data_IF_819245896218
#
_entry.id   IF_819245896218
#
_cell.length_a   1.000
_cell.length_b   1.000
_cell.length_c   1.000
_cell.angle_alpha   90.00
_cell.angle_beta   90.00
_cell.angle_gamma   90.00
#
_symmetry.space_group_name_H-M   'P 1'
#
loop_
_entity.id
_entity.type
_entity.pdbx_description
1 polymer ?
#
# COMPACT_ATOMS: atom_id res chain seq x y z
N UNK A 1 1.83 21.62 23.00
CA UNK A 1 2.31 20.29 23.45
C UNK A 1 2.38 19.91 21.97
N UNK A 2 3.05 18.66 21.70
CA UNK A 2 2.85 17.90 20.84
C UNK A 2 1.93 16.44 20.26
N UNK A 3 1.51 16.83 19.45
CA UNK A 3 0.35 15.72 19.51
C UNK A 3 0.85 14.76 18.93
N UNK A 4 2.04 14.58 18.59
CA UNK A 4 2.58 12.47 17.89
C UNK A 4 4.45 13.00 18.08
N UNK A 5 4.79 12.47 18.58
CA UNK A 5 5.89 11.69 18.62
C UNK A 5 6.82 11.84 17.21
N UNK A 6 6.36 11.22 16.80
CA UNK A 6 7.13 10.68 14.60
C UNK A 6 5.70 10.66 14.16
N UNK A 7 6.34 11.93 13.52
CA UNK A 7 5.43 12.01 11.67
C UNK A 7 6.40 11.66 10.60
N UNK A 8 5.29 11.00 9.91
CA UNK A 8 6.29 10.20 8.80
C UNK A 8 5.58 11.09 7.55
N UNK A 9 6.21 10.74 5.98
CA UNK A 9 5.59 11.24 5.24
C UNK A 9 6.01 10.20 4.38
N UNK A 10 4.98 9.19 2.80
CA UNK A 10 5.11 8.53 2.29
C UNK A 10 4.27 7.87 0.92
N UNK A 11 4.55 7.12 0.64
CA UNK A 11 3.35 6.63 -0.14
C UNK A 11 2.49 5.88 0.21
N UNK A 12 0.99 5.79 0.71
CA UNK A 12 0.54 5.02 0.91
C UNK A 12 0.05 4.07 0.18
N UNK A 13 0.37 2.70 0.40
CA UNK A 13 0.45 1.86 -0.36
C UNK A 13 -0.11 -0.01 0.19
N UNK A 14 -1.05 -0.62 -0.40
CA UNK A 14 -2.00 -1.45 -0.34
C UNK A 14 -1.15 -2.75 -0.53
N UNK A 15 -0.71 -3.29 0.15
CA UNK A 15 0.23 -5.13 0.02
C UNK A 15 -0.85 -6.02 -0.29
N UNK A 16 -1.05 -6.35 -1.49
CA UNK A 16 -2.04 -7.27 -1.39
C UNK A 16 -1.25 -8.62 -2.09
N UNK A 17 -1.09 -9.45 -1.22
CA UNK A 17 -0.39 -11.05 -1.37
C UNK A 17 -1.72 -11.83 -2.06
N UNK A 18 -1.07 -12.92 -2.88
CA UNK A 18 -1.43 -14.02 -3.27
C UNK A 18 -0.34 -14.91 -3.44
N UNK A 19 -0.63 -16.53 -3.18
CA UNK A 19 0.19 -17.44 -3.76
C UNK A 19 -0.09 -17.16 -5.22
N UNK A 20 1.20 -17.99 -5.93
CA UNK A 20 1.28 -17.82 -7.03
C UNK A 20 2.34 -19.12 -7.65
N UNK A 21 2.27 -19.84 -8.68
CA UNK A 21 3.50 -20.76 -9.16
C UNK A 21 4.06 -20.55 -10.26
N UNK A 22 5.01 -21.13 -10.43
CA UNK A 22 6.20 -20.44 -11.42
C UNK A 22 5.11 -20.13 -12.74
N UNK A 23 4.54 -21.24 -13.45
CA UNK A 23 3.66 -21.13 -14.32
C UNK A 23 2.83 -19.94 -14.33
N UNK A 24 2.06 -19.11 -13.67
CA UNK A 24 1.48 -18.50 -13.79
C UNK A 24 2.34 -17.22 -13.47
N UNK A 25 3.13 -16.92 -13.18
CA UNK A 25 4.40 -15.93 -13.16
C UNK A 25 4.52 -15.76 -14.48
N UNK A 26 5.02 -16.87 -15.53
CA UNK A 26 5.62 -16.81 -16.58
C UNK A 26 4.35 -16.23 -17.57
N UNK A 27 3.14 -17.28 -17.44
CA UNK A 27 2.27 -16.56 -18.05
C UNK A 27 1.40 -15.50 -18.05
N UNK A 28 1.81 -14.90 -17.18
CA UNK A 28 1.05 -13.34 -16.67
C UNK A 28 2.29 -12.07 -16.78
N UNK A 29 3.63 -12.59 -17.63
CA UNK A 29 4.65 -11.70 -17.49
C UNK A 29 5.37 -11.30 -16.41
N UNK A 30 5.06 -12.21 -15.50
CA UNK A 30 5.77 -11.18 -14.10
C UNK A 30 7.27 -12.09 -13.97
N UNK A 31 8.09 -11.17 -14.02
CA UNK A 31 9.56 -11.46 -13.67
C UNK A 31 9.57 -11.15 -12.26
N UNK A 32 10.09 -12.84 -12.03
CA UNK A 32 9.74 -13.66 -10.44
C UNK A 32 11.22 -12.83 -9.51
N UNK A 33 10.37 -12.30 -8.37
CA UNK A 33 11.66 -12.05 -7.54
C UNK A 33 12.18 -10.68 -7.16
N UNK A 34 11.26 -9.51 -8.29
CA UNK A 34 11.96 -8.32 -7.96
C UNK A 34 10.34 -7.77 -7.75
N UNK A 35 10.72 -6.10 -7.62
CA UNK A 35 9.62 -5.22 -7.81
C UNK A 35 9.98 -4.36 -8.79
N UNK A 36 8.19 -4.63 -9.16
CA UNK A 36 8.55 -3.62 -10.97
C UNK A 36 7.31 -2.56 -10.31
N UNK A 37 7.54 -1.13 -10.93
CA UNK A 37 6.78 -0.13 -10.95
C UNK A 37 5.70 -0.22 -11.93
N UNK A 38 4.05 -0.54 -12.18
CA UNK A 38 3.36 -1.03 -13.67
C UNK A 38 1.95 0.40 -13.53
N UNK A 39 2.15 0.29 -14.55
CA UNK A 39 0.79 1.31 -15.21
C UNK A 39 -0.64 0.86 -14.64
N UNK A 40 -1.35 1.76 -14.56
CA UNK A 40 -2.96 1.13 -14.54
C UNK A 40 -3.87 0.23 -14.65
N UNK A 41 -3.42 0.47 -16.19
CA UNK A 41 -3.95 -1.14 -16.94
C UNK A 41 -3.40 -2.55 -16.59
N UNK A 42 -2.25 -2.67 -16.59
CA UNK A 42 -1.54 -3.73 -15.71
C UNK A 42 -1.94 -3.74 -14.27
N UNK A 43 -1.74 -2.84 -13.56
CA UNK A 43 -2.13 -3.33 -12.29
C UNK A 43 -3.12 -3.36 -12.02
N UNK A 44 -4.26 -2.87 -12.70
CA UNK A 44 -5.92 -4.09 -12.72
C UNK A 44 -6.04 -4.83 -13.24
N UNK A 45 -5.06 -5.06 -14.13
CA UNK A 45 -5.13 -6.89 -14.85
C UNK A 45 -4.76 -8.14 -13.69
N UNK A 46 -3.42 -7.46 -13.24
CA UNK A 46 -3.30 -8.52 -12.20
C UNK A 46 -3.51 -8.33 -10.92
N UNK A 47 -4.18 -7.44 -10.18
CA UNK A 47 -5.32 -7.47 -9.14
C UNK A 47 -6.44 -7.97 -9.34
N UNK A 48 -6.94 -8.18 -10.89
CA UNK A 48 -8.20 -8.99 -11.02
C UNK A 48 -7.83 -10.66 -11.26
N UNK A 49 -6.55 -10.57 -11.33
CA UNK A 49 -6.38 -12.21 -11.73
C UNK A 49 -5.71 -12.98 -10.36
N UNK A 50 -5.96 -11.77 -8.88
CA UNK A 50 -5.08 -12.30 -8.09
C UNK A 50 -6.13 -13.50 -7.54
N UNK A 51 -6.14 -14.58 -6.90
CA UNK A 51 -7.37 -15.50 -6.08
C UNK A 51 -6.73 -15.86 -4.55
N UNK A 52 -7.73 -15.64 -3.50
CA UNK A 52 -7.21 -15.87 -1.92
C UNK A 52 -6.46 -14.90 -2.14
N UNK A 53 -6.72 -13.53 -2.11
CA UNK A 53 -5.89 -12.01 -1.67
C UNK A 53 -5.95 -11.98 -0.01
N UNK A 54 -5.27 -11.78 0.26
CA UNK A 54 -5.17 -11.06 1.92
C UNK A 54 -4.13 -9.76 1.52
N UNK A 55 -4.57 -8.85 2.49
CA UNK A 55 -3.90 -7.19 2.50
C UNK A 55 -3.58 -6.54 3.81
N UNK A 56 -3.04 -5.64 3.47
CA UNK A 56 -2.13 -5.22 4.85
C UNK A 56 -1.83 -3.64 4.09
N UNK A 57 -1.80 -2.69 5.18
CA UNK A 57 -1.16 -1.60 4.56
C UNK A 57 0.63 -1.69 4.98
N UNK A 58 0.94 -1.36 3.67
CA UNK A 58 1.95 -1.12 3.11
C UNK A 58 3.10 -0.04 2.96
N UNK A 59 4.21 0.13 2.65
CA UNK A 59 5.13 1.64 2.13
C UNK A 59 5.87 1.08 3.52
N UNK A 60 7.07 1.71 3.23
CA UNK A 60 8.24 1.39 4.18
C UNK A 60 8.31 2.78 5.28
N UNK A 61 7.82 3.42 5.23
CA UNK A 61 7.42 4.46 6.34
C UNK A 61 6.32 4.25 7.11
N UNK A 62 4.84 3.63 6.52
CA UNK A 62 4.03 3.58 6.94
C UNK A 62 4.37 2.27 7.28
N UNK A 63 5.35 1.48 7.33
CA UNK A 63 5.66 -0.14 8.35
C UNK A 63 6.74 0.45 9.77
N UNK A 64 7.33 1.60 9.10
CA UNK A 64 7.94 2.32 10.02
C UNK A 64 7.22 2.81 11.52
N UNK A 65 6.33 3.80 11.28
CA UNK A 65 5.40 3.87 11.92
C UNK A 65 4.51 3.51 12.79
N UNK A 66 4.24 1.86 12.02
CA UNK A 66 3.42 1.04 12.36
C UNK A 66 4.19 0.50 14.18
N UNK A 67 5.32 -0.07 13.48
CA UNK A 67 6.50 -0.87 14.63
C UNK A 67 6.16 0.36 15.46
N UNK A 68 6.75 1.27 15.30
CA UNK A 68 6.80 2.75 16.65
C UNK A 68 5.69 2.80 17.25
N UNK A 69 4.73 2.77 16.45
CA UNK A 69 3.04 2.66 17.00
C UNK A 69 2.79 1.35 18.02
N UNK A 70 3.35 0.06 17.39
CA UNK A 70 3.28 -1.19 18.48
C UNK A 70 3.95 -0.85 19.87
N UNK A 71 4.92 -0.25 19.60
CA UNK A 71 6.17 -0.28 20.61
C UNK A 71 5.39 0.86 22.12
N UNK A 72 4.24 1.69 21.47
CA UNK A 72 3.92 2.75 22.33
C UNK A 72 3.64 4.14 22.01
N UNK A 73 4.58 4.61 20.93
CA UNK A 73 4.65 5.55 20.53
C UNK A 73 3.71 6.46 20.11
N UNK A 74 3.57 7.62 19.58
CA UNK A 74 2.27 8.11 19.42
C UNK A 74 2.68 8.72 18.03
N UNK A 75 2.44 7.60 16.67
CA UNK A 75 3.04 8.78 16.03
C UNK A 75 1.23 8.73 14.82
N UNK A 76 2.09 9.44 13.50
CA UNK A 76 1.18 9.88 12.05
C UNK A 76 1.87 9.79 11.59
N UNK A 77 0.87 9.25 9.82
CA UNK A 77 1.42 9.40 8.53
C UNK A 77 0.74 10.38 7.78
N UNK A 78 1.33 10.95 6.86
CA UNK A 78 0.76 11.77 6.07
C UNK A 78 0.88 10.96 4.38
N UNK A 79 0.39 10.93 3.73
CA UNK A 79 -0.09 10.26 2.75
C UNK A 79 -0.91 10.38 1.62
N UNK A 80 -1.74 10.06 1.03
CA UNK A 80 -2.67 10.61 -0.21
C UNK A 80 -3.26 8.91 -0.45
N UNK A 81 -4.96 8.84 -0.30
CA UNK A 81 -5.58 7.22 -0.34
C UNK A 81 -6.91 7.95 -1.35
N UNK A 82 -7.20 7.77 -1.87
CA UNK A 82 -8.90 7.88 -2.69
C UNK A 82 -9.69 6.98 -1.57
N UNK A 83 -10.63 7.72 -1.39
CA UNK A 83 -11.92 7.40 -0.50
C UNK A 83 -12.66 5.73 -1.38
N UNK A 84 -11.84 4.73 -1.60
CA UNK A 84 -12.37 3.48 -2.43
C UNK A 84 -11.46 2.17 -0.90
N UNK A 85 -12.17 1.42 -1.32
CA UNK A 85 -12.58 0.28 -0.34
C UNK A 85 -10.66 -0.26 0.23
N UNK A 86 -9.53 0.07 -0.73
CA UNK A 86 -8.62 -0.11 -0.37
C UNK A 86 -7.79 0.91 0.40
N UNK A 87 -8.21 2.67 -0.16
CA UNK A 87 -8.42 3.62 0.88
C UNK A 87 -9.00 3.27 3.04
N UNK A 88 -9.64 3.04 2.61
CA UNK A 88 -10.56 2.47 3.42
C UNK A 88 -10.01 1.48 4.52
N UNK A 89 -9.36 0.41 3.96
CA UNK A 89 -8.62 -0.43 4.83
C UNK A 89 -7.36 -0.03 4.93
N UNK A 90 -6.76 0.75 4.44
CA UNK A 90 -5.59 1.25 4.99
C UNK A 90 -5.23 2.23 6.04
N UNK A 91 -6.33 3.08 6.05
CA UNK A 91 -6.61 3.84 7.31
C UNK A 91 -6.50 3.24 8.59
N UNK A 92 -7.67 2.13 8.48
CA UNK A 92 -8.53 1.49 9.46
C UNK A 92 -7.12 0.39 9.43
N UNK A 93 -6.04 -0.05 8.65
CA UNK A 93 -5.16 -1.46 9.30
C UNK A 93 -4.09 -0.45 9.84
N UNK A 94 -3.67 1.07 9.43
CA UNK A 94 -2.65 1.92 10.33
C UNK A 94 -3.12 2.26 11.77
N UNK A 95 -4.86 2.78 11.81
CA UNK A 95 -5.29 2.88 13.26
C UNK A 95 -5.15 1.57 13.98
N UNK A 96 -5.06 0.26 14.10
CA UNK A 96 -4.95 -0.89 14.55
C UNK A 96 -3.81 -1.16 15.02
N UNK A 97 -2.20 -0.46 14.15
CA UNK A 97 -1.45 -0.72 14.59
C UNK A 97 -0.93 0.23 15.62
N UNK A 98 -1.65 1.53 15.94
CA UNK A 98 -1.44 3.07 16.29
C UNK A 98 -1.02 3.80 15.88
N UNK A 99 -0.92 4.12 15.18
CA UNK A 99 -0.74 4.90 13.47
C UNK A 99 -1.90 5.78 13.15
N UNK A 100 -1.85 7.14 13.13
CA UNK A 100 -3.04 7.99 12.56
C UNK A 100 -2.31 8.23 11.64
N UNK A 101 -3.46 8.30 10.63
CA UNK A 101 -3.50 8.63 9.38
C UNK A 101 -4.34 10.29 9.22
N UNK A 102 -3.04 11.44 9.10
CA UNK A 102 -3.62 12.58 8.92
C UNK A 102 -4.64 12.99 8.14
N UNK A 103 -4.10 12.53 6.68
CA UNK A 103 -4.95 13.19 5.39
C UNK A 103 -6.82 12.79 5.54
N UNK A 104 -7.62 12.93 5.29
CA UNK A 104 -8.73 12.17 4.51
C UNK A 104 -8.53 11.87 3.77
N UNK A 105 -9.11 10.67 3.33
CA UNK A 105 -9.23 9.84 2.17
C UNK A 105 -10.24 11.23 1.02
N UNK A 106 -9.60 11.11 -0.22
CA UNK A 106 -9.92 11.66 -0.94
C UNK A 106 -11.51 11.21 -1.67
N UNK A 107 -12.27 11.84 -1.83
CA UNK A 107 -13.47 11.40 -2.27
C UNK A 107 -13.36 12.23 -3.77
N UNK A 108 -14.07 10.76 -4.66
CA UNK A 108 -14.28 11.60 -6.04
C UNK A 108 -12.58 11.59 -6.70
N UNK A 109 -11.97 10.89 -5.98
CA UNK A 109 -10.26 11.26 -6.87
C UNK A 109 -10.15 10.17 -7.68
N UNK A 110 -9.39 10.88 -8.92
CA UNK A 110 -9.65 10.25 -10.26
C UNK A 110 -8.39 9.21 -10.38
N UNK A 111 -7.51 9.00 -9.59
CA UNK A 111 -6.53 8.04 -9.24
C UNK A 111 -6.77 6.82 -8.28
N UNK A 112 -6.90 5.57 -8.30
CA UNK A 112 -7.14 4.62 -7.44
C UNK A 112 -6.40 4.89 -6.37
N UNK A 113 -6.34 4.13 -5.00
CA UNK A 113 -5.45 4.13 -3.73
C UNK A 113 -4.24 3.03 -4.58
N UNK A 114 -3.13 3.49 -4.01
CA UNK A 114 -1.81 3.01 -4.52
C UNK A 114 -1.85 1.18 -4.09
N UNK A 115 -1.25 0.57 -4.83
CA UNK A 115 -1.23 -1.50 -4.47
C UNK A 115 -0.24 -1.60 -4.89
N UNK A 116 0.56 -2.68 -4.14
CA UNK A 116 1.27 -3.78 -4.71
C UNK A 116 0.47 -4.72 -4.85
N UNK A 117 1.13 -5.49 -5.91
CA UNK A 117 0.17 -6.83 -6.25
C UNK A 117 1.35 -7.99 -5.69
N UNK A 118 1.36 -8.64 -4.74
CA UNK A 118 2.36 -9.48 -4.54
C UNK A 118 2.31 -10.97 -4.66
N UNK A 119 3.18 -11.63 -5.31
CA UNK A 119 2.61 -13.01 -5.59
C UNK A 119 3.95 -13.78 -5.18
N UNK A 120 3.35 -14.77 -4.07
CA UNK A 120 4.53 -15.51 -3.35
C UNK A 120 4.58 -17.17 -4.06
N UNK A 121 5.73 -17.58 -4.49
CA UNK A 121 5.74 -18.47 -5.27
C UNK A 121 6.13 -19.71 -4.44
N UNK A 122 6.10 -21.03 -4.51
CA UNK A 122 6.49 -22.11 -3.53
C UNK A 122 7.33 -22.25 -2.48
N UNK A 123 8.82 -21.61 -3.82
CA UNK A 123 9.96 -21.38 -3.02
C UNK A 123 9.84 -20.18 -1.94
N UNK A 124 8.96 -19.33 -2.03
CA UNK A 124 8.90 -18.33 -0.70
C UNK A 124 9.67 -16.82 -1.51
N UNK A 125 9.76 -16.63 -2.55
CA UNK A 125 10.19 -15.55 -3.31
C UNK A 125 9.02 -14.81 -3.59
N UNK A 126 9.03 -13.28 -3.31
CA UNK A 126 7.80 -12.59 -3.64
C UNK A 126 8.10 -11.37 -4.89
N UNK A 127 7.25 -11.69 -5.88
CA UNK A 127 7.02 -10.84 -7.24
C UNK A 127 5.80 -9.90 -6.81
N UNK A 128 6.68 -8.65 -6.80
CA UNK A 128 5.80 -7.74 -6.57
C UNK A 128 5.84 -6.29 -7.84
N UNK A 129 4.45 -6.10 -8.19
CA UNK A 129 4.27 -5.08 -8.79
C UNK A 129 3.24 -4.11 -8.25
N UNK A 130 3.95 -2.40 -8.35
CA UNK A 130 3.18 -1.43 -7.83
C UNK A 130 3.04 -0.65 -8.66
N UNK A 131 1.83 -0.50 -8.15
CA UNK A 131 0.88 0.90 -8.89
C UNK A 131 0.86 1.99 -7.92
N UNK A 132 1.35 2.90 -8.14
CA UNK A 132 1.47 4.17 -7.38
C UNK A 132 -0.06 4.78 -6.84
N UNK A 133 -0.49 5.25 -8.32
CA UNK A 133 -2.00 5.81 -8.36
C UNK A 133 -1.81 7.09 -7.42
N UNK A 134 -3.23 7.34 -6.82
CA UNK A 134 -3.13 8.62 -6.16
C UNK A 134 -1.82 8.92 -4.95
N UNK A 135 -1.18 8.10 -4.66
CA UNK A 135 -0.01 8.53 -3.44
C UNK A 135 0.95 8.96 -4.62
N UNK A 136 0.97 9.09 -5.78
CA UNK A 136 1.93 9.96 -6.39
C UNK A 136 1.44 11.72 -6.86
N UNK A 137 0.05 12.34 -6.00
CA UNK A 137 -0.22 13.21 -6.45
C UNK A 137 -0.43 13.97 -4.51
N UNK A 138 0.33 13.06 -3.80
CA UNK A 138 0.71 14.07 -2.57
C UNK A 138 1.51 15.31 -2.69
N UNK A 139 1.00 16.31 -2.01
CA UNK A 139 1.77 17.60 -2.53
C UNK A 139 1.86 18.32 -1.21
N UNK A 140 2.41 19.76 -1.48
CA UNK A 140 2.22 20.30 0.06
C UNK A 140 1.19 20.79 1.04
N UNK A 141 0.18 20.83 0.24
CA UNK A 141 -1.06 21.39 0.67
C UNK A 141 -1.90 19.87 2.18
N UNK A 142 -1.29 18.72 1.75
CA UNK A 142 -1.35 17.72 2.27
C UNK A 142 -0.41 17.79 3.76
N UNK A 143 0.78 18.91 3.94
CA UNK A 143 1.23 18.81 5.04
C UNK A 143 0.90 19.50 5.87
N UNK A 144 0.09 20.91 5.64
CA UNK A 144 0.01 21.98 6.69
C UNK A 144 -1.07 21.44 7.38
#
# INVERSE_FOLDING_TARGET
MKKYNVVGIGNAVVDVFCPANDSFLDLMGIQKGIMQLVERNRGEMLFAAMRERTQHAGGSVANTLAGLGMLGLNTAFIGRVNDDELGRSYIADMAKDGATFVNPAIKGGELPTSRSMIFVSPDGERSMNTYLGISTELGPDDVS
#
